data_IF_021024700923
#
_entry.id   IF_021024700923
#
_cell.length_a   1.000
_cell.length_b   1.000
_cell.length_c   1.000
_cell.angle_alpha   90.00
_cell.angle_beta   90.00
_cell.angle_gamma   90.00
#
_symmetry.space_group_name_H-M   'P 1'
#
loop_
_entity.id
_entity.type
_entity.pdbx_description
1 polymer ?
#
# COMPACT_ATOMS: atom_id res chain seq x y z
N UNK A 1 -17.17 -21.33 5.79
CA UNK A 1 -16.86 -20.54 6.53
C UNK A 1 -15.33 -20.46 6.34
N UNK A 2 -14.69 -21.25 6.15
CA UNK A 2 -13.33 -21.31 5.74
C UNK A 2 -12.53 -21.48 4.22
N UNK A 3 -13.54 -21.86 3.51
CA UNK A 3 -12.98 -21.76 2.04
C UNK A 3 -12.44 -20.29 1.87
N UNK A 4 -13.34 -19.68 1.53
CA UNK A 4 -12.85 -18.39 1.22
C UNK A 4 -11.51 -17.49 1.46
N UNK A 5 -11.47 -18.09 2.88
CA UNK A 5 -10.15 -17.30 3.80
C UNK A 5 -8.84 -18.32 3.48
N UNK A 6 -8.93 -19.70 2.70
CA UNK A 6 -7.81 -20.52 2.54
C UNK A 6 -7.47 -19.95 1.25
N UNK A 7 -8.28 -19.53 0.67
CA UNK A 7 -8.47 -19.22 -1.00
C UNK A 7 -7.66 -18.26 -0.91
N UNK A 8 -7.85 -17.22 0.05
CA UNK A 8 -7.32 -15.57 -0.25
C UNK A 8 -6.14 -15.81 0.31
N UNK A 9 -6.05 -16.52 1.89
CA UNK A 9 -4.63 -16.35 2.19
C UNK A 9 -3.48 -17.19 1.10
N UNK A 10 -4.11 -18.20 0.85
CA UNK A 10 -3.27 -18.78 -0.38
C UNK A 10 -2.37 -18.01 -1.70
N UNK A 11 -3.47 -16.99 -2.12
CA UNK A 11 -3.17 -15.79 -3.04
C UNK A 11 -2.25 -14.95 -2.43
N UNK A 12 -2.39 -14.26 -1.43
CA UNK A 12 -1.34 -13.33 -0.53
C UNK A 12 -0.29 -14.12 0.01
N UNK A 13 -0.04 -14.83 0.42
CA UNK A 13 1.35 -15.64 -0.16
C UNK A 13 1.75 -15.79 -1.08
N UNK A 14 1.38 -15.65 -2.21
CA UNK A 14 2.07 -16.10 -3.13
C UNK A 14 2.60 -14.52 -3.66
N UNK A 15 1.56 -13.70 -3.51
CA UNK A 15 1.86 -12.09 -3.92
C UNK A 15 3.08 -11.43 -2.86
N UNK A 16 3.35 -12.31 -1.67
CA UNK A 16 4.18 -11.95 -0.25
C UNK A 16 5.50 -12.27 -1.33
N UNK A 17 5.77 -13.66 -2.20
CA UNK A 17 6.91 -14.12 -2.41
C UNK A 17 6.63 -13.42 -4.00
N UNK A 18 6.38 -13.22 -4.37
CA UNK A 18 6.45 -11.84 -5.85
C UNK A 18 7.03 -10.58 -5.19
N UNK A 19 6.66 -10.19 -4.23
CA UNK A 19 6.42 -8.92 -3.98
C UNK A 19 7.78 -8.45 -3.26
N UNK A 20 7.42 -9.15 -1.98
CA UNK A 20 8.66 -8.67 -0.99
C UNK A 20 9.99 -10.18 -0.79
N UNK A 21 9.51 -11.42 -1.76
CA UNK A 21 10.26 -12.40 -1.88
C UNK A 21 10.11 -13.18 -0.55
N UNK A 22 8.81 -13.39 -0.08
CA UNK A 22 8.82 -14.51 1.30
C UNK A 22 8.90 -15.71 0.88
N UNK A 23 9.33 -16.48 1.86
CA UNK A 23 8.98 -18.10 1.26
C UNK A 23 7.59 -18.34 1.96
N UNK A 24 7.12 -19.15 2.00
CA UNK A 24 5.11 -19.36 1.86
C UNK A 24 5.69 -19.62 4.13
N UNK A 25 6.77 -20.59 4.28
CA UNK A 25 6.71 -20.29 5.50
C UNK A 25 6.94 -18.91 6.64
N UNK A 26 7.20 -17.74 5.92
CA UNK A 26 7.68 -16.51 6.19
C UNK A 26 6.58 -16.53 6.57
N UNK A 27 5.35 -16.57 5.68
CA UNK A 27 3.97 -15.57 5.68
C UNK A 27 2.94 -16.73 6.47
N UNK A 28 3.09 -17.55 6.95
CA UNK A 28 2.84 -18.80 7.63
C UNK A 28 2.39 -17.89 9.07
N UNK A 29 3.87 -17.91 9.41
CA UNK A 29 4.48 -17.81 10.89
C UNK A 29 4.29 -16.26 11.04
N UNK A 30 4.05 -15.37 9.87
CA UNK A 30 3.58 -13.59 10.22
C UNK A 30 2.08 -13.51 10.84
N UNK A 31 2.69 -12.63 11.32
CA UNK A 31 0.72 -12.22 12.33
C UNK A 31 0.16 -11.29 10.80
N UNK A 32 -1.41 -10.86 11.07
CA UNK A 32 -1.78 -10.30 10.49
C UNK A 32 -1.68 -8.96 10.37
N UNK A 33 -1.06 -8.25 11.37
CA UNK A 33 -0.68 -6.76 11.69
C UNK A 33 0.57 -7.11 11.24
N UNK A 34 1.58 -7.92 11.51
CA UNK A 34 2.73 -7.27 10.66
C UNK A 34 2.88 -6.80 9.03
N UNK A 35 1.37 -8.25 8.40
CA UNK A 35 1.40 -8.38 6.94
C UNK A 35 1.00 -6.89 6.51
N UNK A 36 0.07 -6.72 7.45
CA UNK A 36 -0.58 -4.95 6.85
C UNK A 36 0.30 -4.03 7.59
N UNK A 37 1.22 -4.10 8.58
CA UNK A 37 2.40 -2.74 8.35
C UNK A 37 3.18 -2.66 7.06
N UNK A 38 3.42 -3.87 6.66
CA UNK A 38 3.94 -3.89 5.45
C UNK A 38 3.17 -3.33 4.13
N UNK A 39 2.25 -3.79 3.99
CA UNK A 39 1.44 -2.98 3.12
C UNK A 39 1.12 -2.11 3.11
N UNK A 40 1.08 -1.24 4.92
CA UNK A 40 1.56 0.27 4.80
C UNK A 40 2.33 0.75 4.52
N UNK A 41 3.35 0.36 4.50
CA UNK A 41 4.60 0.72 3.94
C UNK A 41 5.21 1.21 2.49
N UNK A 42 4.34 0.06 1.70
CA UNK A 42 4.04 0.35 0.31
C UNK A 42 3.24 1.34 -0.14
N UNK A 43 2.36 1.87 1.05
CA UNK A 43 1.36 2.69 0.32
C UNK A 43 1.90 3.86 0.27
N UNK A 44 1.45 4.34 -1.19
CA UNK A 44 2.14 5.82 -1.20
C UNK A 44 2.03 6.81 0.04
N UNK A 45 2.83 7.80 -0.11
CA UNK A 45 2.84 8.71 1.02
C UNK A 45 1.33 9.34 1.32
N UNK A 46 0.57 9.77 2.09
CA UNK A 46 -1.04 10.53 2.25
C UNK A 46 -0.56 11.58 1.23
N UNK A 47 -1.53 11.83 0.08
CA UNK A 47 -1.43 13.19 -0.78
C UNK A 47 -1.83 14.37 0.29
N UNK A 48 -0.97 14.91 1.01
CA UNK A 48 -0.83 15.86 2.14
C UNK A 48 -0.32 17.14 0.35
N UNK A 49 0.06 16.84 -0.47
CA UNK A 49 0.94 17.71 -1.78
C UNK A 49 -0.03 18.57 -2.39
N UNK A 50 -0.04 19.66 -2.18
CA UNK A 50 -1.16 20.90 -3.29
C UNK A 50 -0.94 20.04 -4.48
N UNK A 51 -2.38 19.61 -4.64
CA UNK A 51 -2.65 19.24 -6.64
C UNK A 51 -1.86 20.74 -7.58
N UNK A 52 -1.86 19.98 -8.45
CA UNK A 52 -1.04 20.64 -9.73
C UNK A 52 -2.45 22.03 -9.90
N UNK A 53 -3.16 21.62 -10.05
CA UNK A 53 -4.73 22.99 -9.94
C UNK A 53 -4.56 24.18 -9.44
N UNK A 54 -4.26 24.10 -7.73
CA UNK A 54 -4.30 24.32 -6.79
C UNK A 54 -2.47 25.16 -6.70
N UNK A 55 -1.49 24.65 -7.16
CA UNK A 55 -0.30 25.09 -7.60
C UNK A 55 -0.48 26.04 -8.45
N UNK A 56 -1.45 25.92 -9.73
CA UNK A 56 -1.64 26.69 -10.47
C UNK A 56 -2.13 28.08 -10.35
N UNK A 57 -3.08 27.81 -9.49
CA UNK A 57 -3.89 28.81 -8.98
C UNK A 57 -3.17 29.99 -8.61
N UNK A 58 -2.27 28.92 -7.35
CA UNK A 58 -1.55 30.42 -6.28
C UNK A 58 -0.27 30.70 -7.50
N UNK A 59 0.39 30.15 -8.54
CA UNK A 59 1.18 31.05 -9.41
C UNK A 59 0.39 31.80 -10.17
N UNK A 60 -0.62 32.32 -10.77
CA UNK A 60 -1.38 33.16 -11.50
C UNK A 60 -2.16 33.99 -10.13
N UNK A 61 -2.09 33.73 -8.78
CA UNK A 61 -2.64 34.68 -8.06
C UNK A 61 -1.23 35.54 -7.54
N UNK A 62 0.07 34.90 -7.34
CA UNK A 62 1.15 35.97 -7.63
C UNK A 62 1.45 36.48 -8.60
N UNK A 63 1.48 36.23 -9.74
CA UNK A 63 1.82 36.85 -11.21
C UNK A 63 0.47 38.10 -11.24
N UNK A 64 -0.24 38.38 -10.78
CA UNK A 64 -1.30 39.68 -10.78
C UNK A 64 -0.93 40.16 -9.95
N UNK A 65 -0.39 40.00 -8.76
CA UNK A 65 -0.31 40.87 -7.30
C UNK A 65 0.98 41.96 -7.45
#
# INVERSE_FOLDING_TARGET
>A
MNERFGEAATRLAGQAALLIGWTPDTFWAATPAELAMIVEAAAPPPAGGIDRTTLTAMMEHDAHG
#
